data_IF_294501215016
#
_entry.id   IF_294501215016
#
_cell.length_a   1.000
_cell.length_b   1.000
_cell.length_c   1.000
_cell.angle_alpha   90.00
_cell.angle_beta   90.00
_cell.angle_gamma   90.00
#
_symmetry.space_group_name_H-M   'P 1'
#
loop_
_entity.id
_entity.type
_entity.pdbx_description
1 polymer ?
#
# COMPACT_ATOMS: atom_id res chain seq x y z
N UNK A 1 0.58 18.33 -12.75
CA UNK A 1 0.90 18.28 -11.19
C UNK A 1 0.16 19.21 -10.39
N UNK A 2 -0.66 18.89 -9.16
CA UNK A 2 -0.96 19.93 -8.52
C UNK A 2 0.22 20.26 -7.67
N UNK A 3 0.06 21.31 -7.07
CA UNK A 3 1.01 21.88 -5.77
C UNK A 3 1.34 20.71 -4.84
N UNK A 4 2.59 20.14 -4.16
CA UNK A 4 2.96 19.45 -3.85
C UNK A 4 3.21 18.23 -4.10
N UNK A 5 2.46 18.08 -5.16
CA UNK A 5 2.17 16.15 -5.46
C UNK A 5 4.58 15.71 -5.85
N UNK A 6 4.70 16.28 -6.63
CA UNK A 6 5.91 16.43 -7.22
C UNK A 6 7.08 16.32 -6.16
N UNK A 7 7.32 17.20 -5.10
CA UNK A 7 7.50 17.15 -4.38
C UNK A 7 7.60 15.92 -3.58
N UNK A 8 6.80 15.75 -2.97
CA UNK A 8 5.85 14.61 -1.89
C UNK A 8 6.77 13.10 -3.29
N UNK A 9 6.21 13.01 -3.92
CA UNK A 9 7.04 11.60 -5.11
C UNK A 9 8.37 11.95 -4.81
N UNK A 10 8.93 12.88 -5.10
CA UNK A 10 10.39 13.22 -5.20
C UNK A 10 10.87 12.55 -3.38
N UNK A 11 10.73 13.30 -2.82
CA UNK A 11 10.97 12.81 -0.89
C UNK A 11 10.84 12.18 -0.63
N UNK A 12 9.32 11.12 -1.05
CA UNK A 12 9.11 9.94 -0.89
C UNK A 12 9.95 8.60 -1.46
N UNK A 13 10.49 8.82 -2.93
CA UNK A 13 11.18 8.15 -3.75
C UNK A 13 12.74 8.12 -2.84
N UNK A 14 13.72 9.42 -2.47
CA UNK A 14 14.31 9.52 -1.70
C UNK A 14 14.79 8.44 -0.73
N UNK A 15 14.06 8.21 -0.36
CA UNK A 15 13.56 7.41 0.64
C UNK A 15 13.35 8.31 2.04
N UNK A 16 12.72 9.51 2.13
CA UNK A 16 12.38 10.45 3.06
C UNK A 16 11.27 10.02 3.72
N UNK A 17 11.29 10.34 4.89
CA UNK A 17 9.76 10.36 5.62
C UNK A 17 9.09 11.58 5.29
N UNK A 18 8.26 11.07 4.90
CA UNK A 18 7.16 13.06 3.92
C UNK A 18 5.77 12.57 4.35
N UNK A 19 5.70 13.39 5.25
CA UNK A 19 4.52 14.29 5.39
C UNK A 19 3.94 15.01 4.46
N UNK A 20 2.81 14.50 3.79
CA UNK A 20 2.02 15.51 2.87
C UNK A 20 0.44 15.63 3.10
N UNK A 21 0.30 17.01 2.97
CA UNK A 21 -1.27 17.52 3.48
C UNK A 21 -1.83 18.09 2.69
N UNK A 22 -2.71 17.38 1.85
CA UNK A 22 -3.53 17.38 0.73
C UNK A 22 -5.18 17.77 1.42
N UNK A 23 -5.53 18.37 1.11
CA UNK A 23 -7.29 18.49 0.72
C UNK A 23 -7.79 17.03 0.40
N UNK A 24 -8.96 16.60 0.78
CA UNK A 24 -9.69 15.53 -0.17
C UNK A 24 -9.77 16.33 -1.09
N UNK A 25 -9.83 14.63 -2.08
CA UNK A 25 -9.60 14.71 -3.60
C UNK A 25 -8.47 15.51 -4.22
N UNK A 26 -7.61 15.98 -3.19
CA UNK A 26 -6.42 16.67 -3.76
C UNK A 26 -5.34 15.72 -4.75
N UNK A 27 -5.53 14.20 -4.27
CA UNK A 27 -4.83 13.60 -5.30
C UNK A 27 -3.71 12.97 -4.85
N UNK A 28 -3.53 12.53 -3.52
CA UNK A 28 -3.10 12.04 -2.47
C UNK A 28 -2.93 10.18 -3.37
N UNK A 29 -2.98 9.65 -3.70
CA UNK A 29 -3.80 8.58 -4.54
C UNK A 29 -2.42 8.62 -5.35
N UNK A 30 -2.59 9.27 -6.77
CA UNK A 30 -1.22 9.39 -7.55
C UNK A 30 0.08 9.74 -6.38
N UNK A 31 0.67 10.03 -5.67
CA UNK A 31 1.87 9.52 -4.90
C UNK A 31 2.31 8.52 -4.41
N UNK A 32 1.52 8.03 -4.08
CA UNK A 32 1.98 6.12 -3.53
C UNK A 32 1.61 5.14 -4.92
N UNK A 33 0.87 6.11 -6.01
CA UNK A 33 0.61 4.97 -7.21
C UNK A 33 2.08 5.16 -7.93
N UNK A 34 3.11 6.71 -7.92
CA UNK A 34 3.60 6.33 -8.88
C UNK A 34 4.88 6.20 -8.04
N UNK A 35 5.17 6.00 -6.98
CA UNK A 35 5.97 5.74 -6.10
C UNK A 35 5.75 4.48 -6.26
N UNK A 36 5.34 3.82 -6.39
CA UNK A 36 5.41 2.30 -5.74
C UNK A 36 5.77 1.51 -7.35
N UNK A 37 5.42 2.40 -8.71
CA UNK A 37 5.81 1.97 -10.27
C UNK A 37 7.48 2.34 -10.31
N UNK A 38 7.74 3.61 -10.02
CA UNK A 38 9.34 3.99 -9.98
C UNK A 38 10.23 3.13 -8.71
N UNK A 39 9.93 2.64 -8.13
CA UNK A 39 10.54 2.30 -6.62
C UNK A 39 10.73 0.86 -7.03
N UNK A 40 9.64 0.28 -7.81
CA UNK A 40 9.51 -1.14 -7.90
C UNK A 40 9.11 -1.96 -6.32
N UNK A 41 9.39 -0.85 -5.32
CA UNK A 41 9.36 -1.96 -4.12
C UNK A 41 8.05 -2.57 -4.19
N UNK A 42 7.61 -3.08 -2.88
CA UNK A 42 6.11 -3.40 -2.40
C UNK A 42 6.07 -1.91 -1.44
N UNK A 43 4.41 -0.92 -1.81
CA UNK A 43 3.94 -0.38 -1.64
C UNK A 43 2.93 -0.63 -0.66
N UNK A 44 3.28 -0.96 0.95
CA UNK A 44 1.75 -0.74 1.81
C UNK A 44 1.43 0.01 2.44
N UNK A 45 -0.18 0.17 1.49
CA UNK A 45 -0.73 1.17 2.45
C UNK A 45 -1.61 0.79 3.48
N UNK A 46 -1.92 1.52 4.67
CA UNK A 46 -2.44 1.46 5.71
C UNK A 46 -3.63 2.33 5.48
N UNK A 47 -4.96 1.69 5.95
CA UNK A 47 -6.11 2.42 5.64
C UNK A 47 -6.84 2.22 6.47
N UNK A 48 -7.52 2.91 7.61
CA UNK A 48 -8.40 2.96 8.47
C UNK A 48 -9.56 2.28 8.49
N UNK A 49 -10.32 2.66 6.94
CA UNK A 49 -11.76 2.41 6.55
C UNK A 49 -11.25 1.09 5.54
N UNK A 50 -12.07 -0.37 6.26
CA UNK A 50 -12.09 -1.14 5.16
C UNK A 50 -13.03 -1.03 4.31
N UNK A 51 -14.28 -0.46 3.78
CA UNK A 51 -15.07 0.10 3.15
C UNK A 51 -14.57 1.14 2.19
N UNK A 52 -13.32 1.24 1.90
CA UNK A 52 -12.82 2.48 1.05
C UNK A 52 -11.86 1.67 0.54
N UNK A 53 -11.59 0.36 0.91
CA UNK A 53 -10.21 -0.27 0.54
C UNK A 53 -10.68 -0.95 -0.87
N UNK A 54 -11.92 -1.18 -1.58
CA UNK A 54 -12.79 -1.83 -2.61
C UNK A 54 -12.44 -0.85 -3.65
N UNK A 55 -12.55 0.37 -3.29
CA UNK A 55 -12.51 1.64 -4.43
C UNK A 55 -11.16 1.72 -4.64
N UNK A 56 -10.13 1.56 -3.62
CA UNK A 56 -8.58 2.12 -3.79
C UNK A 56 -8.14 1.41 -4.66
N UNK A 57 -8.59 -0.23 -4.69
CA UNK A 57 -7.73 -1.67 -5.28
C UNK A 57 -8.35 -1.38 -6.77
N UNK A 58 -9.88 -1.02 -6.69
CA UNK A 58 -10.36 -1.18 -8.31
C UNK A 58 -9.33 0.11 -8.68
N UNK A 59 -9.46 1.25 -8.25
CA UNK A 59 -8.93 2.69 -9.19
C UNK A 59 -7.59 2.10 -9.36
N UNK A 60 -6.58 1.73 -8.67
CA UNK A 60 -4.99 0.67 -8.95
C UNK A 60 -4.81 0.28 -10.14
N UNK A 61 -6.16 -0.54 -10.21
CA UNK A 61 -6.31 -1.49 -11.12
C UNK A 61 -6.56 -0.80 -12.33
N UNK A 62 -7.45 -0.23 -12.11
CA UNK A 62 -8.19 0.96 -13.52
C UNK A 62 -6.91 1.64 -14.39
N UNK A 63 -5.84 1.95 -14.02
CA UNK A 63 -4.39 2.62 -14.01
C UNK A 63 -3.45 1.59 -14.04
N UNK A 64 -3.75 0.34 -14.53
CA UNK A 64 -2.76 -0.94 -14.68
C UNK A 64 -1.87 -0.84 -13.70
N UNK A 65 -2.34 -0.84 -12.10
CA UNK A 65 -1.36 -0.89 -11.43
C UNK A 65 -1.51 -1.98 -10.69
N UNK A 66 -1.07 -3.32 -10.19
CA UNK A 66 -1.50 -4.73 -9.24
C UNK A 66 -1.40 -4.11 -8.48
N UNK A 67 -2.94 -4.27 -7.63
CA UNK A 67 -3.07 -3.69 -6.62
C UNK A 67 -3.76 -4.93 -5.56
N UNK A 68 -3.96 -4.88 -4.19
CA UNK A 68 -4.64 -6.21 -3.48
C UNK A 68 -5.04 -5.69 -2.17
N UNK A 69 -6.24 -6.01 -1.19
CA UNK A 69 -5.73 -5.84 -0.21
C UNK A 69 -5.96 -6.63 0.80
N UNK A 70 -5.53 -6.93 2.40
CA UNK A 70 -5.48 -8.12 3.38
C UNK A 70 -5.84 -7.39 4.22
N UNK A 71 -7.04 -7.97 5.12
CA UNK A 71 -7.69 -7.05 6.51
C UNK A 71 -7.53 -8.23 7.28
N UNK A 72 -8.49 -8.46 8.27
CA UNK A 72 -8.10 -9.63 9.30
C UNK A 72 -8.92 -10.68 8.95
N UNK A 73 -8.45 -11.85 9.46
CA UNK A 73 -8.91 -13.15 9.35
C UNK A 73 -9.97 -13.79 9.42
N UNK A 74 -10.82 -13.01 9.90
CA UNK A 74 -12.01 -13.45 10.22
C UNK A 74 -13.10 -13.12 8.94
N UNK A 75 -13.03 -12.07 8.06
CA UNK A 75 -13.43 -11.30 7.52
C UNK A 75 -13.01 -11.46 6.03
N UNK A 76 -11.67 -12.60 6.14
CA UNK A 76 -11.30 -12.48 4.60
C UNK A 76 -11.30 -14.02 4.32
N UNK A 77 -11.20 -14.76 3.47
CA UNK A 77 -11.08 -16.25 3.68
C UNK A 77 -9.24 -16.89 3.09
N UNK A 78 -9.36 -17.50 3.99
CA UNK A 78 -7.29 -17.96 4.04
C UNK A 78 -7.27 -18.21 2.85
N UNK A 79 -7.83 -19.10 1.97
CA UNK A 79 -7.39 -18.85 0.20
C UNK A 79 -7.46 -17.70 -0.41
N UNK A 80 -7.89 -16.73 -0.42
CA UNK A 80 -7.95 -15.65 -0.93
C UNK A 80 -6.72 -15.18 -0.25
N UNK A 81 -5.97 -14.96 1.60
CA UNK A 81 -5.11 -14.37 1.61
C UNK A 81 -4.14 -15.39 1.15
N UNK A 82 -3.70 -16.89 1.00
CA UNK A 82 -2.49 -17.10 1.03
C UNK A 82 -2.20 -16.64 -0.73
N UNK A 83 -3.32 -17.00 -1.43
CA UNK A 83 -3.21 -16.20 -3.07
C UNK A 83 -2.20 -15.06 -2.99
N UNK A 84 -2.60 -13.78 -2.62
CA UNK A 84 -2.64 -12.71 -2.10
C UNK A 84 -0.77 -12.67 -1.67
N UNK A 85 -0.71 -13.26 -0.80
CA UNK A 85 0.39 -13.73 0.26
C UNK A 85 1.55 -13.69 -1.41
N UNK A 86 1.03 -15.11 -2.12
CA UNK A 86 1.96 -15.87 -2.99
C UNK A 86 2.12 -15.13 -4.36
N UNK A 87 1.31 -13.86 -4.38
CA UNK A 87 1.32 -12.99 -5.65
C UNK A 87 2.38 -11.33 -5.07
N UNK A 88 2.00 -11.40 -4.10
CA UNK A 88 3.48 -10.58 -3.12
C UNK A 88 4.52 -11.28 -3.55
N UNK A 89 4.83 -12.71 -2.83
CA UNK A 89 6.07 -13.06 -2.75
C UNK A 89 6.40 -13.15 -4.43
N UNK A 90 5.80 -13.22 -5.18
CA UNK A 90 6.36 -13.36 -6.77
C UNK A 90 6.32 -12.22 -7.44
N UNK A 91 5.93 -10.93 -6.76
CA UNK A 91 6.57 -9.38 -7.18
C UNK A 91 5.49 -8.91 -7.63
N UNK A 92 4.35 -10.07 -8.43
CA UNK A 92 2.86 -9.44 -9.12
C UNK A 92 2.25 -8.41 -8.61
N UNK A 93 2.24 -8.25 -7.13
CA UNK A 93 1.40 -6.74 -6.51
C UNK A 93 1.90 -5.79 -6.42
N UNK A 94 1.92 -4.83 -6.68
CA UNK A 94 2.67 -3.61 -6.51
C UNK A 94 2.95 -2.73 -5.36
N UNK A 95 1.45 -2.84 -5.46
CA UNK A 95 0.39 -2.23 -3.77
C UNK A 95 -0.41 -3.11 -3.26
N UNK A 96 -0.61 -2.74 -2.02
CA UNK A 96 -0.95 -3.86 -0.64
C UNK A 96 -1.74 -2.96 0.22
N UNK A 97 -3.06 -2.73 -0.14
CA UNK A 97 -3.95 -1.97 0.99
C UNK A 97 -3.97 -2.87 2.84
N UNK A 98 -3.92 -1.92 3.57
CA UNK A 98 -4.29 -3.13 4.33
C UNK A 98 -5.17 -2.47 5.77
N UNK A 99 -5.41 -2.36 6.47
CA UNK A 99 -5.50 -2.15 8.18
C UNK A 99 -4.44 -2.59 9.04
N UNK A 100 -4.45 -1.46 10.06
CA UNK A 100 -3.82 -1.73 11.04
C UNK A 100 -3.51 -2.68 12.00
N UNK A 101 -4.96 -3.63 12.31
CA UNK A 101 -5.15 -4.69 13.21
C UNK A 101 -5.01 -5.61 12.34
N UNK A 102 -4.90 -5.91 11.16
CA UNK A 102 -4.47 -7.23 10.38
C UNK A 102 -2.75 -6.83 10.47
N UNK A 103 -2.04 -5.93 10.59
CA UNK A 103 -0.50 -6.06 10.77
C UNK A 103 0.06 -6.38 12.12
N UNK A 104 -1.10 -5.90 13.42
CA UNK A 104 -1.03 -5.80 14.38
C UNK A 104 -1.14 -7.75 15.22
N UNK A 105 -2.05 -7.96 14.26
CA UNK A 105 -2.63 -9.32 15.21
C UNK A 105 -2.05 -10.42 14.06
N UNK A 106 -1.11 -9.85 13.05
CA UNK A 106 -0.76 -11.68 12.18
C UNK A 106 1.04 -11.67 12.56
N UNK A 107 1.44 -12.04 12.90
CA UNK A 107 2.78 -12.68 12.90
C UNK A 107 3.91 -13.27 11.66
N UNK A 108 2.60 -13.81 11.05
CA UNK A 108 3.36 -14.69 9.86
C UNK A 108 3.39 -13.65 8.92
N UNK A 109 2.16 -12.67 8.65
CA UNK A 109 2.05 -11.26 7.53
C UNK A 109 3.31 -10.71 7.99
N UNK A 110 3.77 -10.30 9.21
CA UNK A 110 4.59 -9.60 9.73
C UNK A 110 6.52 -9.89 8.84
N UNK A 111 6.38 -10.87 8.85
CA UNK A 111 7.52 -12.15 9.07
C UNK A 111 7.62 -12.16 7.13
N UNK A 112 6.43 -12.37 6.28
CA UNK A 112 6.44 -12.06 4.93
C UNK A 112 6.73 -10.76 4.41
N UNK A 113 6.48 -9.85 5.25
CA UNK A 113 7.06 -8.39 5.02
C UNK A 113 8.72 -8.21 4.97
N UNK A 114 8.93 -8.61 6.30
CA UNK A 114 10.47 -8.69 6.65
C UNK A 114 11.38 -9.52 5.32
N UNK A 115 10.79 -10.72 4.43
CA UNK A 115 11.54 -11.41 3.62
C UNK A 115 11.01 -10.14 2.26
N UNK A 116 9.98 -9.81 1.80
CA UNK A 116 9.87 -9.10 0.96
C UNK A 116 11.38 -7.74 0.91
N UNK A 117 10.90 -7.29 2.09
CA UNK A 117 12.04 -5.87 2.54
C UNK A 117 13.67 -6.49 2.02
N UNK A 118 14.00 -7.66 2.16
CA UNK A 118 15.72 -8.17 1.99
C UNK A 118 15.47 -8.23 0.23
N UNK A 119 14.18 -8.82 -0.58
CA UNK A 119 14.25 -8.94 -1.78
C UNK A 119 14.14 -7.77 -3.00
N UNK A 120 12.77 -7.29 -2.76
CA UNK A 120 12.72 -6.28 -3.33
C UNK A 120 12.01 -4.47 -3.10
N UNK A 121 12.74 -4.62 -1.35
CA UNK A 121 12.55 -2.94 -0.70
C UNK A 121 10.91 -3.37 -0.46
N UNK A 122 10.65 -2.58 0.52
CA UNK A 122 9.47 -2.02 1.32
C UNK A 122 9.44 -0.79 1.45
N UNK A 123 7.86 -0.28 1.15
CA UNK A 123 7.24 1.19 1.12
C UNK A 123 6.18 1.43 1.98
N UNK A 124 6.27 2.33 3.24
CA UNK A 124 4.92 2.33 3.65
C UNK A 124 4.07 3.33 3.90
N UNK A 125 2.88 3.35 3.76
CA UNK A 125 2.35 4.95 3.35
C UNK A 125 1.01 4.53 4.29
N UNK A 126 1.07 6.04 5.51
CA UNK A 126 -0.38 6.06 6.31
C UNK A 126 -0.78 6.92 5.81
N UNK A 127 -2.71 6.33 5.37
CA UNK A 127 -3.58 7.01 4.64
C UNK A 127 -4.47 7.81 6.48
N UNK A 128 -4.97 8.80 6.00
CA UNK A 128 -5.50 9.72 7.20
C UNK A 128 -5.33 9.42 8.54
N UNK A 129 -3.53 9.99 8.60
CA UNK A 129 -2.72 10.09 9.37
C UNK A 129 -3.03 11.01 10.75
N UNK A 130 -4.31 11.44 10.55
CA UNK A 130 -4.72 12.38 11.72
C UNK A 130 -6.02 11.42 12.48
N UNK A 131 -5.54 9.88 12.28
CA UNK A 131 -6.79 9.35 12.98
C UNK A 131 -5.96 7.79 14.41
#
# INVERSE_FOLDING_TARGET
YRELQCESIESFLSGQNTLTILRTGGGKSLIYAAASILSQALTVVFTPQKSLMDDQVREMVKFGIPAAMLYASSEQSPQVQEKIVSEIASGLIRILFITPEKYVKNLKFRNMLQNISTTRGLQFVIDEAHC
#
